data_IF_813799077584
#
_entry.id   IF_813799077584
#
_cell.length_a   1.000
_cell.length_b   1.000
_cell.length_c   1.000
_cell.angle_alpha   90.00
_cell.angle_beta   90.00
_cell.angle_gamma   90.00
#
_symmetry.space_group_name_H-M   'P 1'
#
loop_
_entity.id
_entity.type
_entity.pdbx_description
1 polymer ?
#
# COMPACT_ATOMS: atom_id res chain seq x y z
N UNK A 1 -16.09 7.63 -18.86
CA UNK A 1 -16.16 7.90 -17.38
C UNK A 1 -15.01 6.25 -16.90
N UNK A 2 -15.22 6.59 -15.48
CA UNK A 2 -13.82 5.62 -14.84
C UNK A 2 -14.30 4.95 -13.57
N UNK A 3 -14.09 3.84 -13.12
CA UNK A 3 -14.45 3.19 -12.36
C UNK A 3 -13.24 2.94 -11.25
N UNK A 4 -13.70 3.31 -10.02
CA UNK A 4 -12.56 3.19 -8.67
C UNK A 4 -13.44 2.19 -7.62
N UNK A 5 -12.55 0.98 -7.62
CA UNK A 5 -12.81 0.08 -6.44
C UNK A 5 -11.96 0.59 -5.32
N UNK A 6 -12.30 0.52 -4.06
CA UNK A 6 -11.81 0.66 -2.77
C UNK A 6 -11.87 2.10 -2.52
N UNK A 7 -12.97 2.81 -2.89
CA UNK A 7 -13.05 4.77 -2.81
C UNK A 7 -12.98 5.02 -1.23
N UNK A 8 -13.56 4.12 -0.49
CA UNK A 8 -14.09 4.39 0.72
C UNK A 8 -13.08 3.78 1.94
N UNK A 9 -11.66 3.45 1.03
CA UNK A 9 -9.96 3.03 1.82
C UNK A 9 -9.05 4.69 1.76
N UNK A 10 -8.02 4.05 2.89
CA UNK A 10 -7.22 5.64 2.40
C UNK A 10 -6.89 5.89 1.37
N UNK A 11 -6.00 5.21 0.75
CA UNK A 11 -5.13 5.43 -0.99
C UNK A 11 -7.28 5.80 -2.12
N UNK A 12 -8.14 5.27 -1.62
CA UNK A 12 -9.05 5.41 -2.44
C UNK A 12 -10.04 6.82 -2.23
N UNK A 13 -9.70 7.20 -1.00
CA UNK A 13 -10.06 8.28 -1.15
C UNK A 13 -9.78 9.59 -1.44
N UNK A 14 -7.90 9.66 -1.22
CA UNK A 14 -7.06 10.65 -1.71
C UNK A 14 -7.17 10.27 -3.06
N UNK A 15 -6.95 9.42 -4.25
CA UNK A 15 -7.45 8.85 -5.52
C UNK A 15 -8.32 9.73 -6.16
N UNK A 16 -9.82 10.05 -5.13
CA UNK A 16 -11.20 9.96 -6.07
C UNK A 16 -10.88 11.79 -5.71
N UNK A 17 -10.77 12.37 -5.27
CA UNK A 17 -10.35 13.57 -4.71
C UNK A 17 -9.57 13.99 -6.08
N UNK A 18 -8.03 13.49 -5.94
CA UNK A 18 -7.11 13.26 -7.42
C UNK A 18 -7.71 13.64 -8.64
N UNK A 19 -8.42 12.40 -9.31
CA UNK A 19 -9.12 12.14 -9.91
C UNK A 19 -10.15 13.35 -10.38
N UNK A 20 -11.27 13.13 -9.50
CA UNK A 20 -11.92 14.80 -9.68
C UNK A 20 -11.57 15.90 -10.22
N UNK A 21 -10.50 16.72 -9.38
CA UNK A 21 -9.55 17.36 -9.54
C UNK A 21 -9.05 18.24 -10.84
N UNK A 22 -8.69 16.74 -11.51
CA UNK A 22 -8.33 16.72 -13.24
C UNK A 22 -9.95 16.44 -14.30
N UNK A 23 -11.08 16.57 -13.57
CA UNK A 23 -12.25 16.10 -14.58
C UNK A 23 -12.59 15.37 -14.52
N UNK A 24 -12.28 14.13 -14.02
CA UNK A 24 -12.77 12.90 -14.41
C UNK A 24 -14.10 12.54 -13.53
N UNK A 25 -14.81 12.05 -14.33
CA UNK A 25 -16.11 11.28 -14.33
C UNK A 25 -15.68 9.85 -13.62
N UNK A 26 -16.09 9.87 -11.89
CA UNK A 26 -16.12 8.47 -11.70
C UNK A 26 -17.12 7.87 -11.41
N UNK A 27 -17.36 6.21 -11.51
CA UNK A 27 -18.44 5.63 -11.20
C UNK A 27 -17.51 4.91 -9.46
N UNK A 28 -17.80 4.32 -8.90
CA UNK A 28 -17.53 3.30 -7.87
C UNK A 28 -18.36 1.93 -7.36
N UNK A 29 -17.53 0.83 -7.11
CA UNK A 29 -17.63 -0.36 -6.84
C UNK A 29 -17.89 -0.45 -5.49
N UNK A 30 -19.08 -0.53 -4.58
CA UNK A 30 -19.24 -0.64 -3.51
C UNK A 30 -19.93 -1.49 -2.58
N UNK A 31 -19.44 -2.14 -1.69
CA UNK A 31 -20.13 -3.21 -1.01
C UNK A 31 -21.35 -2.63 -0.03
N UNK A 32 -22.21 -3.91 -0.58
CA UNK A 32 -23.71 -3.50 0.11
C UNK A 32 -23.44 -3.41 2.15
N UNK A 33 -24.31 -2.08 2.83
CA UNK A 33 -23.73 -2.06 3.76
C UNK A 33 -22.97 -1.35 3.92
N UNK A 34 -22.10 -0.75 2.91
CA UNK A 34 -21.03 0.24 3.87
C UNK A 34 -21.62 1.90 4.16
N UNK A 35 -21.22 2.68 4.72
CA UNK A 35 -21.81 3.20 5.48
C UNK A 35 -21.08 4.76 4.43
N UNK A 36 -23.09 5.89 3.68
CA UNK A 36 -22.43 6.23 2.39
C UNK A 36 -21.82 7.52 3.35
N UNK A 37 -21.62 7.62 4.16
CA UNK A 37 -20.40 9.10 5.01
C UNK A 37 -18.81 8.37 4.29
N UNK A 38 -18.90 7.51 4.11
CA UNK A 38 -17.59 6.82 3.79
C UNK A 38 -17.52 7.09 1.95
N UNK A 39 -18.65 6.90 1.18
CA UNK A 39 -18.31 7.72 0.13
C UNK A 39 -17.59 8.78 -0.28
N UNK A 40 -16.76 9.28 -0.86
CA UNK A 40 -16.03 10.35 -0.96
C UNK A 40 -17.34 10.92 -2.29
N UNK A 41 -17.48 12.00 -1.60
CA UNK A 41 -18.70 13.21 -2.48
C UNK A 41 -18.02 13.58 -4.54
N UNK A 42 -16.81 13.17 -4.85
CA UNK A 42 -16.38 13.08 -5.92
C UNK A 42 -16.91 12.07 -6.15
N UNK A 43 -17.78 11.23 -6.23
CA UNK A 43 -18.32 10.03 -6.95
C UNK A 43 -19.49 10.31 -7.10
N UNK A 44 -19.42 10.42 -8.58
CA UNK A 44 -21.15 10.24 -9.15
C UNK A 44 -21.90 9.73 -9.60
N UNK A 45 -21.48 8.21 -9.63
CA UNK A 45 -22.11 6.67 -9.81
C UNK A 45 -21.73 6.01 -8.54
N UNK A 46 -22.50 5.30 -8.26
CA UNK A 46 -22.67 4.42 -6.89
C UNK A 46 -22.88 2.77 -7.31
N UNK A 47 -21.93 1.64 -7.98
CA UNK A 47 -22.58 0.27 -7.98
C UNK A 47 -22.52 -0.48 -6.48
N UNK A 48 -23.53 -0.48 -6.27
CA UNK A 48 -23.94 -1.74 -5.24
C UNK A 48 -23.45 -3.14 -5.10
N UNK A 49 -22.10 -3.65 -4.24
CA UNK A 49 -22.16 -5.22 -4.73
C UNK A 49 -20.81 -5.27 -4.35
N UNK A 50 -20.17 -6.58 -4.60
CA UNK A 50 -19.02 -7.27 -4.14
C UNK A 50 -18.62 -6.98 -5.24
N UNK A 51 -16.87 -7.84 -5.43
CA UNK A 51 -16.00 -8.13 -6.56
C UNK A 51 -16.16 -9.80 -6.98
N UNK A 52 -17.48 -10.11 -5.60
CA UNK A 52 -17.47 -11.50 -5.84
C UNK A 52 -18.90 -11.68 -6.36
N UNK A 53 -19.32 -10.28 -6.79
CA UNK A 53 -20.95 -10.07 -7.48
C UNK A 53 -20.62 -10.05 -8.68
N UNK A 54 -21.36 -10.89 -9.91
CA UNK A 54 -21.12 -10.91 -11.30
C UNK A 54 -21.83 -9.86 -12.06
N UNK A 55 -23.01 -9.91 -10.97
CA UNK A 55 -24.05 -8.66 -12.01
C UNK A 55 -23.84 -7.34 -11.58
N UNK A 56 -23.03 -7.54 -10.22
CA UNK A 56 -22.63 -5.96 -9.80
C UNK A 56 -21.29 -5.78 -11.07
N UNK A 57 -20.29 -6.57 -11.30
CA UNK A 57 -19.54 -6.33 -11.96
C UNK A 57 -19.55 -5.92 -13.75
N UNK A 58 -20.82 -6.63 -13.89
CA UNK A 58 -21.07 -6.07 -15.13
C UNK A 58 -21.62 -4.24 -15.35
N UNK A 59 -22.61 -4.16 -14.07
CA UNK A 59 -23.02 -2.86 -14.10
C UNK A 59 -21.77 -1.86 -14.23
N UNK A 60 -21.18 -1.96 -13.21
CA UNK A 60 -19.85 -1.11 -12.48
C UNK A 60 -19.02 -0.68 -13.98
N UNK A 61 -18.75 -2.34 -14.49
CA UNK A 61 -17.63 -1.88 -15.86
C UNK A 61 -18.74 -1.53 -17.29
N UNK A 62 -19.91 -1.46 -16.64
CA UNK A 62 -20.95 -0.61 -18.32
C UNK A 62 -20.68 0.50 -19.07
N UNK A 63 -20.23 0.67 -19.86
CA UNK A 63 -19.41 2.10 -20.34
C UNK A 63 -18.12 2.82 -19.89
N UNK A 64 -17.38 2.09 -19.15
CA UNK A 64 -16.04 2.35 -18.64
C UNK A 64 -15.16 2.48 -19.65
N UNK A 65 -14.42 3.36 -19.28
CA UNK A 65 -13.11 3.79 -20.37
C UNK A 65 -11.54 3.00 -19.30
N UNK A 66 -11.62 3.51 -18.39
CA UNK A 66 -10.48 2.92 -17.45
C UNK A 66 -10.77 2.81 -16.20
N UNK A 67 -10.05 1.22 -16.01
CA UNK A 67 -10.69 0.98 -13.97
C UNK A 67 -9.21 1.10 -13.33
N UNK A 68 -9.72 1.74 -11.91
CA UNK A 68 -8.37 2.05 -11.06
C UNK A 68 -8.84 1.00 -10.00
N UNK A 69 -8.50 -0.23 -9.87
CA UNK A 69 -8.24 -1.34 -8.85
C UNK A 69 -6.96 -0.63 -8.17
N UNK A 70 -8.05 -0.05 -6.86
CA UNK A 70 -7.29 0.44 -5.63
C UNK A 70 -7.84 -0.76 -4.37
N UNK A 71 -8.94 -1.47 -4.36
CA UNK A 71 -9.79 -2.21 -3.62
C UNK A 71 -8.77 -3.28 -3.11
N UNK A 72 -8.41 -3.60 -1.97
CA UNK A 72 -7.77 -4.94 -1.24
C UNK A 72 -8.44 -5.15 0.18
N UNK A 73 -7.86 -6.33 0.50
CA UNK A 73 -7.59 -6.58 1.92
C UNK A 73 -6.60 -6.28 2.44
N UNK A 74 -6.18 -5.43 3.58
CA UNK A 74 -4.75 -4.90 3.95
C UNK A 74 -4.94 -5.59 5.39
N UNK A 75 -5.76 -5.96 6.43
CA UNK A 75 -5.87 -6.32 7.22
C UNK A 75 -4.79 -7.18 7.93
N UNK A 76 -4.33 -7.34 9.36
CA UNK A 76 -3.23 -8.23 9.83
C UNK A 76 -3.88 -9.19 10.55
N UNK A 77 -5.21 -9.12 10.29
CA UNK A 77 -6.09 -10.24 10.57
C UNK A 77 -6.43 -11.18 9.69
N UNK A 78 -7.08 -12.57 9.22
CA UNK A 78 -7.48 -13.32 8.55
C UNK A 78 -6.98 -14.16 8.19
N UNK A 79 -8.06 -15.27 7.64
CA UNK A 79 -7.24 -16.43 7.01
C UNK A 79 -6.58 -16.17 5.64
N UNK A 80 -5.86 -17.32 5.41
CA UNK A 80 -5.12 -17.44 3.55
C UNK A 80 -5.88 -17.39 3.02
N UNK A 81 -7.12 -18.04 3.22
CA UNK A 81 -8.61 -18.34 1.96
C UNK A 81 -8.66 -16.92 2.10
N UNK A 82 -9.23 -16.08 3.18
CA UNK A 82 -9.89 -14.88 3.12
C UNK A 82 -9.13 -13.82 1.88
N UNK A 83 -7.92 -13.82 1.84
CA UNK A 83 -6.93 -13.12 1.40
C UNK A 83 -6.28 -13.07 -0.31
N UNK A 84 -6.99 -14.88 -0.48
CA UNK A 84 -7.22 -15.44 -1.43
C UNK A 84 -8.32 -14.91 -2.27
N UNK A 85 -9.72 -14.56 -1.98
CA UNK A 85 -10.74 -14.75 -2.30
C UNK A 85 -11.06 -12.94 -2.58
N UNK A 86 -10.23 -12.01 -1.45
CA UNK A 86 -10.70 -11.12 -1.21
C UNK A 86 -9.95 -9.80 -2.04
N UNK A 87 -8.68 -10.22 -2.29
CA UNK A 87 -7.43 -9.75 -3.80
C UNK A 87 -7.27 -10.49 -4.45
N UNK A 88 -6.94 -12.19 -4.77
CA UNK A 88 -7.28 -12.51 -5.86
C UNK A 88 -8.26 -12.89 -6.87
N UNK A 89 -8.43 -13.65 -6.36
CA UNK A 89 -9.79 -14.44 -7.15
C UNK A 89 -10.89 -12.70 -7.70
N UNK A 90 -10.87 -12.04 -6.51
CA UNK A 90 -11.64 -10.71 -7.02
C UNK A 90 -11.38 -9.86 -7.63
N UNK A 91 -9.67 -9.67 -7.61
CA UNK A 91 -9.39 -8.71 -8.59
C UNK A 91 -9.60 -9.63 -10.53
N UNK A 92 -9.28 -10.99 -10.26
CA UNK A 92 -9.74 -11.92 -11.47
C UNK A 92 -11.24 -11.90 -12.30
N UNK A 93 -11.80 -11.79 -11.09
CA UNK A 93 -13.32 -10.99 -11.64
C UNK A 93 -13.51 -9.76 -12.08
N UNK A 94 -12.82 -8.71 -11.90
CA UNK A 94 -13.04 -7.48 -12.20
C UNK A 94 -12.25 -7.67 -14.01
N UNK A 95 -11.02 -7.93 -13.88
CA UNK A 95 -10.44 -8.49 -15.44
C UNK A 95 -11.36 -8.94 -16.22
N UNK A 96 -12.05 -10.18 -15.82
CA UNK A 96 -12.93 -10.80 -16.84
C UNK A 96 -14.07 -9.94 -17.22
N UNK A 97 -14.87 -9.34 -15.96
CA UNK A 97 -15.49 -8.40 -16.24
C UNK A 97 -15.33 -7.18 -17.18
N UNK A 98 -13.85 -6.24 -17.21
CA UNK A 98 -13.62 -5.34 -17.39
C UNK A 98 -13.19 -5.63 -19.05
N UNK A 99 -12.95 -6.91 -19.46
CA UNK A 99 -12.59 -7.11 -21.09
C UNK A 99 -13.64 -7.38 -21.22
N UNK A 100 -14.73 -8.26 -20.77
CA UNK A 100 -16.52 -8.35 -21.26
C UNK A 100 -16.90 -7.15 -21.91
N UNK A 101 -16.84 -6.22 -20.71
CA UNK A 101 -17.16 -4.46 -21.14
C UNK A 101 -16.50 -3.65 -22.03
N UNK A 102 -15.35 -4.28 -22.84
CA UNK A 102 -14.54 -3.67 -23.66
C UNK A 102 -13.44 -2.25 -23.17
N UNK A 103 -13.24 -2.43 -21.78
CA UNK A 103 -12.82 -1.67 -21.04
C UNK A 103 -11.43 -1.44 -21.93
N UNK A 104 -10.34 -0.12 -21.96
CA UNK A 104 -9.74 -0.01 -22.90
C UNK A 104 -8.51 0.08 -22.03
N UNK A 105 -8.78 0.59 -20.91
CA UNK A 105 -7.16 0.39 -19.52
C UNK A 105 -7.76 -0.41 -18.11
N UNK A 106 -6.78 -0.80 -17.66
CA UNK A 106 -6.85 -1.39 -16.24
C UNK A 106 -5.96 -0.83 -14.97
N UNK A 107 -6.00 0.01 -14.43
CA UNK A 107 -4.86 0.17 -13.61
C UNK A 107 -4.71 -0.37 -12.14
N UNK A 108 -3.99 -1.58 -11.43
CA UNK A 108 -3.79 -2.19 -10.93
C UNK A 108 -2.80 -1.58 -9.76
N UNK A 109 -3.30 -1.36 -8.30
CA UNK A 109 -2.23 -0.85 -7.79
C UNK A 109 -1.87 -2.32 -6.69
N UNK A 110 -0.60 -2.89 -6.84
CA UNK A 110 -0.15 -4.13 -6.30
C UNK A 110 0.77 -2.91 -5.10
N UNK A 111 2.41 -3.73 -4.23
CA UNK A 111 2.76 -3.12 -3.77
C UNK A 111 4.73 -3.52 -3.63
N UNK A 112 5.65 -2.45 -3.49
CA UNK A 112 6.74 -2.46 -3.44
C UNK A 112 7.46 -3.62 -2.43
N UNK A 113 6.23 -4.39 -1.51
CA UNK A 113 6.36 -5.28 -0.27
C UNK A 113 6.37 -6.44 -1.52
N UNK A 114 5.82 -7.21 -2.50
CA UNK A 114 5.94 -8.22 -2.88
C UNK A 114 7.78 -8.51 -3.26
N UNK A 115 8.66 -7.89 -3.45
CA UNK A 115 9.71 -8.02 -3.80
C UNK A 115 10.83 -8.88 -3.25
N UNK A 116 11.76 -9.71 -3.77
CA UNK A 116 12.72 -10.67 -2.53
C UNK A 116 13.67 -9.79 -2.41
N UNK A 117 14.38 -9.66 -1.15
CA UNK A 117 15.65 -9.40 -0.65
C UNK A 117 17.06 -9.68 -1.17
N UNK A 118 16.85 -11.02 -2.20
CA UNK A 118 18.14 -11.40 -2.74
C UNK A 118 18.44 -10.70 -4.00
N UNK A 119 18.17 -9.53 -4.55
CA UNK A 119 18.50 -8.54 -5.21
C UNK A 119 20.08 -8.66 -4.66
N UNK A 120 20.97 -9.05 -5.47
CA UNK A 120 22.55 -9.62 -4.58
C UNK A 120 22.81 -8.44 -4.78
N UNK A 121 22.80 -7.13 -5.18
CA UNK A 121 23.90 -6.19 -5.03
C UNK A 121 23.36 -4.65 -5.37
N UNK A 122 22.02 -4.69 -5.35
CA UNK A 122 21.56 -3.32 -6.39
C UNK A 122 20.23 -2.76 -5.70
N UNK A 123 19.59 -1.50 -6.18
CA UNK A 123 18.41 -1.04 -6.44
C UNK A 123 17.42 -1.96 -7.02
N UNK A 124 16.46 -1.76 -6.54
CA UNK A 124 15.39 -3.02 -7.01
C UNK A 124 14.45 -2.43 -7.72
N UNK A 125 14.37 -2.67 -9.04
CA UNK A 125 13.51 -2.49 -10.61
C UNK A 125 12.47 -3.49 -10.48
N UNK A 126 11.87 -2.79 -11.20
CA UNK A 126 10.42 -3.48 -11.83
C UNK A 126 10.87 -5.25 -12.69
N UNK A 127 11.79 -5.59 -13.00
CA UNK A 127 12.12 -6.93 -13.42
C UNK A 127 13.20 -7.66 -12.35
N UNK A 128 13.10 -6.79 -11.13
CA UNK A 128 13.67 -7.65 -9.62
C UNK A 128 12.15 -8.89 -9.39
N UNK A 129 12.69 -10.45 -8.95
CA UNK A 129 12.01 -11.28 -8.82
C UNK A 129 11.21 -11.24 -7.62
N UNK A 130 10.24 -11.80 -7.53
CA UNK A 130 9.43 -11.53 -6.58
C UNK A 130 9.85 -12.48 -5.22
N UNK A 131 9.54 -12.16 -4.38
CA UNK A 131 9.94 -12.79 -2.97
C UNK A 131 9.47 -14.31 -3.06
N UNK A 132 10.48 -15.22 -3.54
CA UNK A 132 10.36 -17.00 -3.49
C UNK A 132 10.03 -17.29 -2.12
N UNK A 133 9.66 -16.52 -1.26
CA UNK A 133 9.63 -17.30 0.47
C UNK A 133 8.58 -16.28 0.96
N UNK A 134 7.43 -15.57 -0.39
CA UNK A 134 7.12 -14.40 -0.03
C UNK A 134 5.67 -15.26 1.25
N UNK A 135 5.49 -16.27 0.67
CA UNK A 135 4.65 -17.18 1.63
C UNK A 135 4.71 -17.08 3.16
N UNK A 136 6.09 -16.71 3.66
CA UNK A 136 6.47 -15.90 4.79
C UNK A 136 6.18 -14.95 5.26
N UNK A 137 6.13 -13.71 4.62
CA UNK A 137 5.62 -12.69 4.75
C UNK A 137 4.65 -12.70 5.44
N UNK A 138 3.37 -13.35 5.23
CA UNK A 138 1.64 -13.23 5.78
C UNK A 138 1.04 -13.00 4.66
N UNK A 139 -0.02 -13.16 4.89
CA UNK A 139 -1.40 -13.36 4.11
C UNK A 139 -1.23 -12.34 2.69
N UNK A 140 -1.19 -11.19 3.46
CA UNK A 140 -1.47 -9.46 2.74
C UNK A 140 -0.25 -9.73 1.68
N UNK A 141 0.74 -10.13 1.82
CA UNK A 141 1.91 -10.02 0.96
C UNK A 141 1.97 -11.03 -0.25
N UNK A 142 1.71 -12.00 0.23
CA UNK A 142 1.73 -12.97 -0.37
C UNK A 142 0.39 -12.81 -1.35
N UNK A 143 -1.00 -12.43 -1.11
CA UNK A 143 -1.97 -12.20 -2.05
C UNK A 143 -2.16 -11.58 -2.94
N UNK A 144 -1.33 -10.44 -2.79
CA UNK A 144 -0.61 -9.27 -3.45
C UNK A 144 0.39 -9.76 -5.07
N UNK A 145 0.99 -10.15 -4.26
CA UNK A 145 2.09 -10.81 -5.52
C UNK A 145 1.47 -12.32 -6.28
N UNK A 146 0.77 -12.99 -5.26
CA UNK A 146 -0.45 -13.55 -6.47
C UNK A 146 -1.59 -12.70 -7.82
N UNK A 147 -1.74 -12.14 -7.16
CA UNK A 147 -2.71 -11.00 -7.38
C UNK A 147 -1.73 -10.54 -8.97
N UNK A 148 -0.48 -9.50 -7.90
CA UNK A 148 -0.04 -8.96 -9.35
C UNK A 148 0.68 -9.66 -10.46
N UNK A 149 0.72 -11.10 -10.28
CA UNK A 149 1.23 -12.04 -11.51
C UNK A 149 -0.10 -12.27 -12.48
N UNK A 150 -1.29 -12.45 -12.11
CA UNK A 150 -2.71 -13.20 -12.88
C UNK A 150 -2.68 -11.61 -13.21
N UNK A 151 -2.75 -10.35 -12.53
CA UNK A 151 -2.82 -8.70 -13.52
C UNK A 151 -2.04 -9.31 -14.71
N UNK A 152 -0.28 -9.61 -14.56
CA UNK A 152 0.39 -9.28 -15.42
C UNK A 152 -0.03 -9.90 -17.09
N UNK A 153 -0.01 -11.58 -16.37
CA UNK A 153 -0.55 -12.74 -17.01
C UNK A 153 -1.63 -12.42 -17.67
N UNK A 154 -2.46 -11.99 -17.26
CA UNK A 154 -3.75 -11.17 -18.35
C UNK A 154 -3.76 -10.40 -19.25
N UNK A 155 -2.73 -9.42 -19.00
CA UNK A 155 -2.33 -8.40 -19.94
C UNK A 155 -1.74 -8.89 -21.13
N UNK A 156 -0.92 -9.97 -20.91
CA UNK A 156 -0.20 -10.31 -21.68
C UNK A 156 -1.15 -11.31 -23.11
N UNK A 157 -2.58 -11.77 -22.93
CA UNK A 157 -3.36 -12.43 -23.57
C UNK A 157 -4.78 -11.91 -23.78
N UNK A 158 -4.80 -10.53 -23.05
CA UNK A 158 -6.06 -9.66 -23.38
C UNK A 158 -5.78 -8.43 -24.16
N UNK A 159 -7.01 -7.75 -24.60
CA UNK A 159 -6.78 -6.58 -25.77
C UNK A 159 -7.11 -5.79 -24.27
N UNK A 160 -7.10 -5.58 -23.33
CA UNK A 160 -7.45 -4.54 -22.10
C UNK A 160 -5.82 -4.17 -21.87
N UNK A 161 -5.30 -2.82 -22.10
CA UNK A 161 -4.22 -2.28 -21.50
C UNK A 161 -3.87 -2.41 -20.14
N UNK A 162 -3.34 -3.47 -19.42
CA UNK A 162 -2.93 -3.63 -18.07
C UNK A 162 -1.80 -2.52 -17.90
N UNK A 163 -1.85 -1.68 -16.54
CA UNK A 163 -0.74 -1.14 -15.86
C UNK A 163 -0.64 -1.74 -14.72
N UNK A 164 0.54 -1.98 -13.75
CA UNK A 164 0.66 -2.28 -12.41
C UNK A 164 1.64 -1.01 -12.06
N UNK A 165 1.18 -0.28 -10.27
CA UNK A 165 1.96 0.39 -9.70
C UNK A 165 2.43 -0.15 -8.97
N UNK A 166 3.21 -0.30 -7.91
CA UNK A 166 3.71 -0.71 -7.06
C UNK A 166 4.62 0.03 -6.16
N UNK A 167 3.31 0.73 -5.12
CA UNK A 167 4.11 1.69 -4.18
C UNK A 167 4.49 1.33 -3.27
N UNK A 168 5.64 1.72 -2.52
CA UNK A 168 6.11 1.55 -1.31
C UNK A 168 5.15 1.85 0.17
N UNK A 169 5.29 1.73 1.07
CA UNK A 169 4.94 1.85 2.62
C UNK A 169 4.04 3.48 2.54
N UNK A 170 3.00 3.39 2.20
CA UNK A 170 2.09 4.76 2.42
C UNK A 170 1.83 5.38 3.49
N UNK A 171 2.56 6.50 3.12
CA UNK A 171 2.23 7.97 4.57
C UNK A 171 1.31 9.33 3.77
N UNK A 172 1.10 10.17 4.84
CA UNK A 172 0.57 10.83 4.67
C UNK A 172 -0.48 11.70 5.75
N UNK A 173 -1.41 12.52 5.18
CA UNK A 173 -2.69 12.93 5.86
C UNK A 173 -3.40 11.87 6.20
N UNK A 174 -4.23 11.78 7.42
CA UNK A 174 -4.80 11.27 7.88
C UNK A 174 -4.25 8.96 8.08
N UNK A 175 -3.06 9.00 7.87
CA UNK A 175 -2.44 8.06 8.13
C UNK A 175 -1.66 7.57 9.72
N UNK A 176 -2.12 6.69 10.15
CA UNK A 176 -0.92 6.61 11.76
C UNK A 176 0.16 6.32 11.53
N UNK A 177 0.95 7.04 11.52
CA UNK A 177 2.21 7.20 11.53
C UNK A 177 3.09 6.15 11.83
N UNK A 178 4.02 5.21 10.76
CA UNK A 178 5.00 4.05 10.69
C UNK A 178 5.76 4.60 12.02
N UNK A 179 5.83 3.41 13.01
CA UNK A 179 6.65 3.57 14.09
C UNK A 179 7.74 2.43 13.94
N UNK A 180 7.91 1.99 12.89
CA UNK A 180 9.14 0.75 12.67
C UNK A 180 8.82 -0.20 12.36
N UNK A 181 9.49 -1.27 11.39
CA UNK A 181 8.34 -2.59 10.94
C UNK A 181 8.29 -3.69 12.10
N UNK A 182 9.53 -3.43 13.01
CA UNK A 182 9.52 -4.40 14.21
C UNK A 182 9.97 -3.56 15.77
N UNK A 183 8.41 -2.72 15.92
CA UNK A 183 8.95 -1.67 17.33
C UNK A 183 8.07 -2.09 18.15
N UNK A 184 8.86 -2.11 19.33
CA UNK A 184 7.79 -2.57 20.99
C UNK A 184 7.53 -1.11 21.76
N UNK A 185 6.43 -0.51 22.35
CA UNK A 185 6.60 0.92 22.86
C UNK A 185 7.39 0.03 24.48
N UNK A 186 8.08 1.28 25.04
CA UNK A 186 8.29 1.19 26.74
C UNK A 186 7.33 0.98 27.60
N UNK A 187 7.08 -0.01 28.48
CA UNK A 187 5.89 0.86 29.54
C UNK A 187 6.59 2.03 30.23
N UNK A 188 5.64 2.40 30.21
CA UNK A 188 5.96 3.69 31.31
C UNK A 188 6.93 4.58 30.81
N UNK A 189 7.48 4.57 29.60
CA UNK A 189 9.00 5.67 28.73
C UNK A 189 8.27 6.41 28.18
N UNK A 190 7.05 7.01 28.28
CA UNK A 190 6.99 8.22 27.52
C UNK A 190 7.33 8.63 26.30
N UNK A 191 7.08 7.77 24.96
CA UNK A 191 7.44 7.78 23.65
C UNK A 191 8.82 7.01 23.79
N UNK A 192 9.13 6.56 24.04
CA UNK A 192 10.15 5.67 24.16
C UNK A 192 9.83 4.32 23.74
N UNK A 193 10.70 4.23 22.81
CA UNK A 193 10.23 2.64 21.77
C UNK A 193 11.52 1.85 21.62
N UNK A 194 11.72 0.71 21.71
CA UNK A 194 12.90 -0.12 21.17
C UNK A 194 12.28 -0.74 19.62
N UNK A 195 13.40 -0.15 18.73
CA UNK A 195 13.50 -0.83 17.62
C UNK A 195 14.50 -1.58 17.43
N UNK A 196 13.95 -3.19 16.77
CA UNK A 196 15.22 -3.93 15.72
C UNK A 196 15.43 -3.61 14.55
N UNK A 197 16.71 -3.22 14.57
CA UNK A 197 17.39 -3.09 13.41
C UNK A 197 18.33 -1.64 13.64
N UNK A 198 18.76 -1.04 12.69
CA UNK A 198 19.77 0.06 12.63
C UNK A 198 18.93 1.03 12.35
N UNK A 199 19.61 2.41 12.65
CA UNK A 199 18.95 3.97 12.45
C UNK A 199 19.24 4.17 10.94
N UNK A 200 19.81 3.47 10.21
CA UNK A 200 20.14 3.39 8.56
C UNK A 200 19.16 2.48 7.79
N UNK A 201 18.70 1.40 8.37
CA UNK A 201 17.51 0.98 7.45
C UNK A 201 16.79 1.83 7.00
N UNK A 202 16.76 1.61 5.98
CA UNK A 202 15.91 2.29 4.28
C UNK A 202 14.71 1.94 4.53
N UNK A 203 13.88 3.12 4.35
CA UNK A 203 12.23 2.79 4.21
C UNK A 203 11.62 3.09 2.89
N UNK A 204 10.92 1.94 2.45
CA UNK A 204 10.47 2.61 1.06
C UNK A 204 9.04 3.33 1.35
N UNK A 205 8.98 4.64 1.80
CA UNK A 205 7.80 5.76 1.77
C UNK A 205 7.35 6.03 0.41
N UNK A 206 6.18 6.21 0.92
CA UNK A 206 5.56 6.64 -0.40
C UNK A 206 4.31 7.89 0.23
N UNK A 207 4.37 8.76 -0.44
CA UNK A 207 3.34 10.11 0.30
C UNK A 207 2.37 9.33 -0.48
N UNK A 208 0.88 9.60 0.30
CA UNK A 208 -0.30 9.33 -0.86
C UNK A 208 -1.21 9.87 -2.09
N UNK A 209 -0.26 11.37 -1.54
CA UNK A 209 -0.50 12.38 -2.91
C UNK A 209 0.34 11.80 -3.87
N UNK A 210 1.56 11.57 -3.56
CA UNK A 210 2.83 10.66 -5.01
C UNK A 210 2.37 9.64 -5.09
N UNK A 211 1.56 8.39 -4.47
CA UNK A 211 1.17 7.48 -5.39
C UNK A 211 -0.22 7.82 -6.06
N UNK A 212 -1.07 8.59 -5.30
CA UNK A 212 -1.92 9.15 -6.45
C UNK A 212 -1.72 9.68 -7.76
N UNK A 213 -0.46 10.72 -7.30
CA UNK A 213 -0.27 11.39 -9.21
C UNK A 213 0.35 10.01 -9.81
N UNK A 214 1.05 9.55 -9.76
CA UNK A 214 1.79 7.77 -10.07
C UNK A 214 0.56 7.30 -11.07
N UNK A 215 -0.55 6.64 -10.18
CA UNK A 215 -1.83 6.09 -10.19
C UNK A 215 -2.61 6.78 -11.48
N UNK A 216 -2.81 7.88 -11.33
CA UNK A 216 -3.75 9.29 -12.31
C UNK A 216 -2.60 9.47 -13.60
N UNK A 217 -1.40 8.94 -13.83
CA UNK A 217 -0.23 9.28 -14.68
C UNK A 217 -0.17 8.28 -15.80
N UNK A 218 -0.04 6.34 -14.57
CA UNK A 218 -0.57 5.20 -15.15
C UNK A 218 -2.20 5.25 -16.32
N UNK A 219 -2.80 5.91 -15.30
CA UNK A 219 -3.80 5.79 -16.32
C UNK A 219 -4.14 6.58 -17.57
N UNK A 220 -3.43 7.97 -17.65
CA UNK A 220 -3.40 8.99 -18.43
C UNK A 220 -2.66 8.15 -19.93
N UNK A 221 -1.30 7.67 -19.44
CA UNK A 221 -0.33 7.53 -20.19
C UNK A 221 1.00 6.23 -20.09
N UNK A 222 0.37 5.15 -19.19
CA UNK A 222 1.12 3.81 -19.03
C UNK A 222 0.93 3.00 -19.98
N UNK A 223 2.47 2.88 -20.06
CA UNK A 223 2.69 1.54 -21.03
C UNK A 223 1.88 0.08 -20.74
N UNK A 224 1.18 -0.30 -21.91
CA UNK A 224 0.91 -1.79 -22.16
C UNK A 224 1.48 -2.85 -21.50
N UNK A 225 0.97 -3.17 -20.20
CA UNK A 225 2.05 -4.50 -19.72
C UNK A 225 2.97 -3.76 -19.05
N UNK A 226 3.20 -2.53 -18.57
CA UNK A 226 3.38 -1.57 -17.89
C UNK A 226 3.76 -1.70 -16.46
N UNK A 227 5.16 -1.80 -15.37
CA UNK A 227 4.79 -1.92 -13.99
C UNK A 227 5.58 -0.77 -13.80
N UNK A 228 5.21 -0.26 -12.52
CA UNK A 228 6.06 1.34 -12.20
C UNK A 228 6.07 1.01 -10.57
N UNK A 229 7.93 0.79 -10.48
CA UNK A 229 8.08 1.27 -8.57
C UNK A 229 8.14 2.89 -8.30
N UNK A 230 6.84 2.62 -7.60
CA UNK A 230 6.48 4.36 -6.48
C UNK A 230 6.85 4.32 -5.48
N UNK A 231 7.91 5.21 -5.09
CA UNK A 231 9.26 5.24 -3.82
C UNK A 231 9.52 6.89 -3.99
N UNK A 232 8.99 7.89 -2.88
CA UNK A 232 9.23 9.05 -3.07
C UNK A 232 11.12 9.16 -3.14
N UNK A 233 11.86 8.24 -2.69
CA UNK A 233 13.31 8.45 -2.39
C UNK A 233 14.03 7.52 -1.24
N UNK A 234 15.32 7.87 -1.02
CA UNK A 234 16.02 6.98 -0.40
C UNK A 234 15.82 8.17 1.53
N UNK A 235 14.84 7.38 2.38
CA UNK A 235 14.96 7.51 3.14
C UNK A 235 15.69 6.32 4.53
N UNK A 236 16.11 6.85 5.63
CA UNK A 236 16.83 6.26 6.87
C UNK A 236 15.48 6.33 7.98
N UNK A 237 14.98 5.06 8.41
CA UNK A 237 14.56 5.13 9.70
C UNK A 237 14.80 5.66 10.69
N UNK A 238 15.96 6.67 11.07
CA UNK A 238 16.62 7.23 12.08
C UNK A 238 16.01 8.71 11.22
N UNK A 239 15.97 8.88 10.25
CA UNK A 239 15.69 10.21 9.54
C UNK A 239 13.84 10.54 10.06
N UNK A 240 13.33 9.49 9.48
CA UNK A 240 11.97 9.78 9.33
C UNK A 240 11.55 9.50 10.76
N UNK A 241 11.84 8.30 11.83
CA UNK A 241 11.48 8.84 13.21
C UNK A 241 12.05 9.97 13.71
N UNK A 242 12.93 10.56 13.38
CA UNK A 242 13.10 11.80 13.97
C UNK A 242 12.74 13.15 13.26
N UNK A 243 12.62 13.24 11.82
CA UNK A 243 11.03 14.30 11.40
C UNK A 243 9.88 13.87 12.29
N UNK A 244 9.40 12.76 12.50
CA UNK A 244 8.04 12.74 13.31
C UNK A 244 8.27 12.55 14.59
N UNK A 245 9.25 13.01 15.14
CA UNK A 245 9.58 13.59 16.25
C UNK A 245 9.63 14.74 16.87
N UNK A 246 10.16 15.76 15.88
CA UNK A 246 10.45 17.09 15.85
C UNK A 246 9.00 17.65 15.33
N UNK A 247 8.37 17.29 14.14
CA UNK A 247 7.51 17.92 13.78
C UNK A 247 6.04 17.44 14.42
N UNK A 248 6.24 16.84 15.36
CA UNK A 248 5.52 16.85 16.85
C UNK A 248 3.90 15.95 16.32
N UNK A 249 4.35 14.92 15.08
CA UNK A 249 3.17 13.65 14.88
C UNK A 249 3.21 12.65 15.55
N UNK A 250 4.55 11.91 16.06
CA UNK A 250 4.19 11.49 17.17
C UNK A 250 5.68 11.72 18.10
N UNK A 251 5.39 11.69 19.48
CA UNK A 251 6.26 12.47 20.67
C UNK A 251 6.92 10.79 20.84
N UNK A 252 8.46 10.08 19.81
CA UNK A 252 8.74 8.62 19.77
C UNK A 252 10.12 9.20 19.61
N UNK A 253 10.83 8.40 20.68
CA UNK A 253 12.38 8.28 21.19
C UNK A 253 12.74 6.87 21.16
N UNK A 254 13.48 6.88 19.66
CA UNK A 254 13.79 5.15 19.57
C UNK A 254 15.23 5.05 20.15
N UNK A 255 15.26 3.57 20.80
CA UNK A 255 16.28 3.00 21.25
C UNK A 255 16.16 1.88 19.80
N UNK A 256 17.75 1.77 18.95
CA UNK A 256 17.91 0.91 18.21
C UNK A 256 18.65 -0.46 19.22
N UNK A 257 18.37 -1.48 18.52
CA UNK A 257 18.78 -3.02 19.24
C UNK A 257 19.15 -3.43 18.40
N UNK A 258 20.10 -4.11 17.87
CA UNK A 258 20.55 -5.06 16.37
C UNK A 258 19.60 -6.08 17.00
N UNK A 259 19.59 -6.48 15.31
CA UNK A 259 18.56 -7.67 15.05
C UNK A 259 19.20 -9.18 15.59
N UNK A 260 20.42 -9.25 15.97
CA UNK A 260 21.42 -10.05 15.65
C UNK A 260 20.94 -10.61 17.43
N UNK A 261 20.51 -9.89 18.21
CA UNK A 261 19.95 -10.40 19.88
C UNK A 261 18.58 -10.44 19.96
N UNK A 262 17.75 -10.68 18.78
CA UNK A 262 16.51 -11.30 18.64
C UNK A 262 16.59 -12.36 18.04
N UNK A 263 18.15 -13.08 17.04
CA UNK A 263 17.66 -14.27 16.53
C UNK A 263 17.73 -15.46 17.33
N UNK A 264 18.45 -15.87 18.67
CA UNK A 264 17.69 -16.58 19.60
C UNK A 264 16.63 -16.86 19.63
N UNK A 265 15.91 -15.97 20.25
CA UNK A 265 14.62 -15.80 20.26
C UNK A 265 14.13 -16.36 19.09
N UNK A 266 13.62 -15.68 17.71
CA UNK A 266 13.08 -16.31 16.43
C UNK A 266 13.83 -17.58 16.34
N UNK A 267 14.85 -18.20 16.12
CA UNK A 267 14.92 -19.78 16.64
C UNK A 267 14.25 -20.57 17.63
N UNK A 268 13.95 -20.02 18.64
CA UNK A 268 13.11 -20.90 19.62
C UNK A 268 11.69 -20.62 19.46
N UNK A 269 11.60 -19.75 18.61
CA UNK A 269 10.21 -19.48 18.24
C UNK A 269 9.76 -20.63 16.80
N UNK A 270 10.67 -20.56 16.31
CA UNK A 270 10.44 -21.59 15.26
C UNK A 270 10.34 -23.07 15.36
N UNK A 271 11.38 -23.23 16.56
CA UNK A 271 11.50 -25.06 17.10
C UNK A 271 10.03 -24.72 17.90
N UNK A 272 9.26 -24.19 18.83
CA UNK A 272 8.52 -24.68 19.49
C UNK A 272 7.11 -24.23 18.20
N UNK A 273 7.30 -23.75 17.52
CA UNK A 273 6.12 -23.97 16.55
C UNK A 273 6.29 -24.83 15.62
N UNK A 274 7.68 -25.76 15.38
CA UNK A 274 7.61 -26.91 14.74
C UNK A 274 7.10 -28.31 15.84
N UNK A 275 7.48 -28.07 16.92
CA UNK A 275 6.79 -28.89 18.14
C UNK A 275 5.49 -29.17 18.30
N UNK A 276 4.69 -27.62 18.43
CA UNK A 276 3.35 -27.51 18.89
C UNK A 276 2.44 -27.15 18.06
N UNK A 277 2.87 -27.50 16.53
CA UNK A 277 1.84 -26.88 15.46
C UNK A 277 1.74 -25.12 15.44
N UNK A 278 1.73 -24.90 16.66
CA UNK A 278 0.83 -23.24 16.91
C UNK A 278 1.94 -22.18 16.19
N UNK A 279 1.76 -21.15 15.15
CA UNK A 279 2.64 -20.74 14.28
C UNK A 279 2.87 -19.81 15.57
N UNK A 280 4.11 -19.39 15.89
CA UNK A 280 4.17 -18.13 16.65
C UNK A 280 5.00 -16.84 15.69
N UNK A 281 4.92 -15.29 16.79
CA UNK A 281 5.18 -14.17 15.55
C UNK A 281 6.19 -13.84 15.04
N UNK A 282 7.13 -14.34 15.36
CA UNK A 282 8.53 -14.21 15.21
C UNK A 282 9.44 -15.34 15.11
N UNK A 283 9.76 -15.15 13.33
CA UNK A 283 10.40 -15.76 12.70
C UNK A 283 11.92 -15.12 12.39
N UNK A 284 13.18 -16.29 12.21
CA UNK A 284 14.24 -15.55 11.30
C UNK A 284 14.00 -14.69 9.94
N UNK A 285 13.35 -15.07 9.11
CA UNK A 285 12.86 -14.92 8.23
C UNK A 285 12.47 -13.19 8.05
N UNK A 286 11.07 -12.83 9.11
CA UNK A 286 10.20 -12.12 9.65
C UNK A 286 11.20 -10.83 10.24
N UNK A 287 12.68 -11.79 11.26
CA UNK A 287 13.26 -9.96 11.44
C UNK A 287 14.22 -10.01 10.28
N UNK A 288 14.31 -11.01 9.64
CA UNK A 288 15.62 -10.17 8.26
C UNK A 288 15.04 -9.75 7.52
N UNK A 289 13.44 -9.70 7.20
CA UNK A 289 13.21 -8.67 6.43
C UNK A 289 12.69 -7.45 7.14
N UNK A 290 12.46 -7.29 8.67
CA UNK A 290 12.02 -6.62 9.24
C UNK A 290 13.29 -5.36 9.41
N UNK A 291 14.48 -5.61 9.23
CA UNK A 291 15.77 -5.16 9.04
C UNK A 291 16.80 -5.09 7.81
N UNK A 292 16.08 -4.85 6.52
CA UNK A 292 16.69 -4.85 5.31
C UNK A 292 16.77 -3.66 5.03
N UNK A 293 17.86 -3.36 4.68
CA UNK A 293 17.41 -1.82 3.71
C UNK A 293 17.42 -2.11 1.81
N UNK A 294 16.45 -1.84 1.67
CA UNK A 294 16.27 -2.05 0.32
C UNK A 294 16.03 -0.55 -0.55
N UNK A 295 17.15 -0.30 -1.55
CA UNK A 295 16.54 0.71 -2.55
C UNK A 295 15.69 0.55 -3.58
N UNK A 296 15.42 0.99 -4.10
CA UNK A 296 13.91 0.77 -5.29
C UNK A 296 14.47 2.06 -6.20
N UNK A 297 14.77 1.38 -7.24
CA UNK A 297 14.62 2.31 -8.96
C UNK A 297 13.13 2.66 -9.07
N UNK A 298 13.30 4.07 -9.47
CA UNK A 298 12.01 4.55 -9.72
C UNK A 298 11.68 5.10 -11.50
N UNK A 299 12.81 4.64 -12.06
CA UNK A 299 13.46 5.45 -13.23
C UNK A 299 12.62 5.24 -14.57
N UNK A 300 11.83 3.68 -14.31
CA UNK A 300 11.26 3.61 -15.36
C UNK A 300 9.48 4.43 -15.21
N UNK A 301 9.10 4.90 -13.56
CA UNK A 301 8.17 5.94 -13.67
C UNK A 301 8.29 7.61 -13.96
N UNK A 302 9.85 7.59 -13.78
CA UNK A 302 9.70 8.73 -14.43
C UNK A 302 10.02 9.06 -16.00
N UNK A 303 10.47 8.03 -16.24
CA UNK A 303 10.99 8.26 -17.75
C UNK A 303 9.64 8.22 -18.72
N UNK A 304 8.92 6.81 -18.43
CA UNK A 304 7.80 6.80 -18.76
C UNK A 304 6.50 7.42 -18.68
N UNK A 305 6.30 7.71 -17.43
CA UNK A 305 4.69 8.13 -16.29
C UNK A 305 5.02 9.79 -17.05
N UNK A 306 6.77 10.09 -16.61
CA UNK A 306 6.92 11.30 -16.32
C UNK A 306 6.50 12.04 -14.90
N UNK A 307 6.84 10.72 -13.80
CA UNK A 307 6.38 10.88 -12.66
C UNK A 307 7.75 11.35 -11.44
N UNK A 308 7.22 12.51 -11.11
CA UNK A 308 8.09 12.83 -9.91
C UNK A 308 6.87 13.04 -8.25
N UNK A 309 8.11 12.90 -7.60
CA UNK A 309 7.35 13.16 -6.29
C UNK A 309 6.87 14.46 -5.70
N UNK A 310 5.81 14.91 -5.75
CA UNK A 310 5.26 16.30 -5.40
C UNK A 310 5.40 17.10 -4.60
N UNK A 311 5.82 15.84 -3.38
CA UNK A 311 5.61 16.18 -1.89
C UNK A 311 7.16 15.58 -1.35
N UNK A 312 8.02 16.57 -0.85
CA UNK A 312 9.28 15.88 -0.23
C UNK A 312 9.25 15.34 1.33
N UNK A 313 10.02 14.43 1.55
CA UNK A 313 9.56 13.93 3.06
C UNK A 313 9.15 14.83 4.41
N UNK A 314 9.93 15.99 3.79
CA UNK A 314 9.40 16.74 5.00
C UNK A 314 7.79 17.20 4.66
N UNK A 315 7.74 17.46 4.15
CA UNK A 315 6.22 18.44 3.51
C UNK A 315 5.28 17.03 3.42
N UNK A 316 5.73 15.92 3.15
CA UNK A 316 4.59 14.88 3.68
C UNK A 316 4.42 14.66 4.97
N UNK A 317 5.23 14.60 6.23
CA UNK A 317 5.40 14.20 7.11
C UNK A 317 4.35 15.29 8.20
N UNK A 318 4.51 16.83 7.29
CA UNK A 318 3.70 17.55 8.06
C UNK A 318 2.24 17.84 7.55
N UNK A 319 2.06 16.79 6.55
CA UNK A 319 0.88 16.61 6.74
C UNK A 319 -0.15 16.02 6.95
N UNK A 320 0.76 15.23 8.28
CA UNK A 320 -0.16 14.44 9.05
C UNK A 320 -0.24 14.99 10.35
N UNK A 321 0.10 16.31 10.52
CA UNK A 321 -0.41 16.81 11.52
C UNK A 321 -1.50 17.09 11.43
N UNK A 322 -2.89 16.65 12.38
CA UNK A 322 -4.25 17.07 12.21
C UNK A 322 -4.59 18.54 12.41
N UNK A 323 -5.44 18.75 11.30
CA UNK A 323 -5.48 20.24 11.53
C UNK A 323 -5.89 20.46 13.23
N UNK A 324 -4.82 21.97 13.65
CA UNK A 324 -5.55 22.00 14.75
C UNK A 324 -6.67 22.63 15.11
N UNK A 325 -7.73 22.29 15.60
CA UNK A 325 -8.65 22.43 16.48
C UNK A 325 -8.56 23.90 16.76
N UNK A 326 -9.14 24.66 16.57
CA UNK A 326 -8.74 26.05 17.18
C UNK A 326 -8.88 26.04 18.26
N UNK A 327 -8.13 26.25 19.45
CA UNK A 327 -7.85 26.19 20.95
C UNK A 327 -9.19 26.87 21.33
N UNK A 328 -10.40 25.47 21.61
CA UNK A 328 -11.55 26.29 22.47
C UNK A 328 -11.06 26.33 23.93
N UNK A 329 -10.30 27.13 24.10
CA UNK A 329 -9.49 27.98 25.43
C UNK A 329 -9.90 29.29 26.14
N UNK A 330 -11.41 29.63 25.53
CA UNK A 330 -12.03 30.62 26.09
C UNK A 330 -13.22 30.19 26.13
N UNK A 331 -13.64 29.59 27.32
CA UNK A 331 -15.12 30.28 28.40
C UNK A 331 -14.65 29.17 29.71
N UNK A 332 -14.19 29.67 30.34
CA UNK A 332 -14.47 29.20 31.69
C UNK A 332 -14.40 30.81 32.65
N UNK A 333 -15.39 31.60 32.74
CA UNK A 333 -15.94 32.78 33.32
C UNK A 333 -17.62 32.43 33.41
N UNK A 334 -17.91 31.74 34.61
CA UNK A 334 -19.27 31.98 35.72
C UNK A 334 -19.38 30.45 36.05
#
# INVERSE_FOLDING_TARGET
>A
MELLTGCTGYLGRHLSARLAAKGRTLRALVRVGTDLKRIPEEIQETVWGGLDDPAALARATHAIDTVFHVAARVSSGGSRDAFERDNVTATENLLEAAEAAGVKRFVYVSSAGIYGSDAASGDIDETTPLDPSIEQRGAYAWSKARADDRVRRFGENSNVEVVIIRPGLLYGSEAKPFLGRLSFPVPRGRGRRIVVGSRNNLLPLTHVDNACDAIVLAGERGARGGTYNVVDGTTSQGDYLALLATSGVAPIRPTYVPSALFTPIAMGCELATRLTGRSLPLTRYKLKRATESLRYDTSAARDQLGWEPILDLTAGVDSMKSPTTPDDSTDNSR
#
